data_IF_203167749858
#
_entry.id   IF_203167749858
#
_cell.length_a   1.000
_cell.length_b   1.000
_cell.length_c   1.000
_cell.angle_alpha   90.00
_cell.angle_beta   90.00
_cell.angle_gamma   90.00
#
_symmetry.space_group_name_H-M   'P 1'
#
loop_
_entity.id
_entity.type
_entity.pdbx_description
1 polymer ?
#
# COMPACT_ATOMS: atom_id res chain seq x y z
N UNK A 1 -6.94 -27.68 -28.19
CA UNK A 1 -7.63 -26.47 -27.80
C UNK A 1 -6.66 -25.27 -27.65
N UNK A 2 -6.69 -24.22 -27.81
CA UNK A 2 -5.82 -23.30 -27.39
C UNK A 2 -5.54 -23.01 -26.34
N UNK A 3 -4.16 -23.70 -25.38
CA UNK A 3 -3.62 -22.90 -24.26
C UNK A 3 -3.38 -21.78 -24.52
N UNK A 4 -4.21 -20.70 -24.08
CA UNK A 4 -4.13 -19.21 -24.60
C UNK A 4 -3.89 -18.78 -22.70
N UNK A 5 -2.93 -17.71 -22.37
CA UNK A 5 -3.26 -16.91 -21.23
C UNK A 5 -4.00 -16.09 -21.07
N UNK A 6 -4.56 -16.43 -19.84
CA UNK A 6 -5.94 -14.83 -19.30
C UNK A 6 -4.97 -14.50 -18.01
N UNK A 7 -5.78 -13.17 -18.48
CA UNK A 7 -5.11 -11.99 -17.33
C UNK A 7 -6.19 -10.93 -16.75
N UNK A 8 -6.42 -10.74 -15.78
CA UNK A 8 -7.41 -10.03 -15.37
C UNK A 8 -7.23 -8.69 -16.08
N UNK A 9 -8.38 -7.94 -16.16
CA UNK A 9 -8.69 -6.54 -16.77
C UNK A 9 -7.83 -5.45 -16.11
N UNK A 10 -7.97 -4.54 -15.62
CA UNK A 10 -7.50 -3.30 -15.08
C UNK A 10 -8.71 -1.85 -15.18
N UNK A 11 -8.81 -2.10 -16.57
CA UNK A 11 -9.95 -0.49 -17.12
C UNK A 11 -9.72 0.73 -16.04
N UNK A 12 -10.07 1.47 -15.23
CA UNK A 12 -10.51 2.84 -15.04
C UNK A 12 -9.37 3.12 -14.19
N UNK A 13 -9.22 1.95 -12.98
CA UNK A 13 -7.62 2.40 -12.14
C UNK A 13 -6.86 1.80 -12.72
N UNK A 14 -5.38 2.43 -13.57
CA UNK A 14 -4.19 1.82 -13.72
C UNK A 14 -3.50 1.32 -12.98
N UNK A 15 -3.07 2.53 -11.95
CA UNK A 15 -1.80 1.99 -10.63
C UNK A 15 -1.86 2.60 -9.54
N UNK A 16 -2.30 1.83 -8.39
CA UNK A 16 -2.59 2.24 -6.79
C UNK A 16 -0.65 2.48 -6.51
N UNK A 17 -0.54 4.12 -6.56
CA UNK A 17 0.50 4.57 -6.50
C UNK A 17 0.80 4.52 -4.68
N UNK A 18 0.49 4.91 -3.55
CA UNK A 18 0.75 4.94 -2.33
C UNK A 18 -0.60 5.14 -1.60
N UNK A 19 -0.33 4.11 -0.51
CA UNK A 19 -1.15 4.27 0.57
C UNK A 19 -0.65 5.26 1.81
N UNK A 20 -0.96 6.22 2.48
CA UNK A 20 -0.81 7.10 3.38
C UNK A 20 -1.21 7.22 4.48
N UNK A 21 -0.86 7.35 5.27
CA UNK A 21 -1.28 7.47 7.04
C UNK A 21 -0.10 8.48 7.70
N UNK A 22 -0.37 9.38 8.94
CA UNK A 22 -0.22 10.16 9.55
C UNK A 22 0.92 9.76 10.81
N UNK A 23 1.89 10.60 11.25
CA UNK A 23 1.91 10.07 12.60
C UNK A 23 3.24 11.34 12.90
N UNK A 24 3.28 11.24 14.31
CA UNK A 24 3.81 11.73 15.51
C UNK A 24 4.92 12.46 14.81
N UNK A 25 6.45 11.83 14.65
CA UNK A 25 7.47 12.69 13.50
C UNK A 25 7.82 10.96 12.61
N UNK A 26 9.22 11.19 12.17
CA UNK A 26 9.76 10.56 11.47
C UNK A 26 10.44 9.43 11.77
N UNK A 27 11.10 9.66 13.20
CA UNK A 27 12.29 8.47 13.71
C UNK A 27 11.81 7.37 13.58
N UNK A 28 11.07 7.35 14.47
CA UNK A 28 10.44 5.96 14.25
C UNK A 28 10.23 5.21 12.92
N UNK A 29 9.66 5.98 12.03
CA UNK A 29 9.17 5.82 10.60
C UNK A 29 10.56 5.09 9.87
N UNK A 30 12.01 6.26 9.91
CA UNK A 30 13.21 5.32 9.78
C UNK A 30 13.68 4.34 9.92
N UNK A 31 13.41 3.74 11.36
CA UNK A 31 13.43 2.69 11.83
C UNK A 31 12.90 1.75 11.57
N UNK A 32 11.93 1.51 11.59
CA UNK A 32 10.91 0.72 10.86
C UNK A 32 11.09 0.48 9.43
N UNK A 33 10.83 1.51 8.86
CA UNK A 33 10.32 1.28 7.13
C UNK A 33 12.05 1.33 6.32
N UNK A 34 13.01 1.99 7.04
CA UNK A 34 13.91 1.62 5.87
C UNK A 34 15.16 0.89 6.99
N UNK A 35 15.25 0.89 8.15
CA UNK A 35 16.05 0.11 8.51
C UNK A 35 15.64 -1.38 8.80
N UNK A 36 14.71 -1.17 9.00
CA UNK A 36 14.10 -2.77 9.61
C UNK A 36 13.05 -3.50 8.19
N UNK A 37 12.29 -2.84 7.67
CA UNK A 37 11.80 -3.28 6.27
C UNK A 37 12.88 -3.52 5.10
N UNK A 38 14.16 -2.96 4.81
CA UNK A 38 15.02 -1.92 3.98
C UNK A 38 13.93 -1.33 2.87
N UNK A 39 12.94 -0.60 3.27
CA UNK A 39 12.41 0.07 1.95
C UNK A 39 13.69 1.66 1.97
N UNK A 40 13.22 2.69 1.12
CA UNK A 40 14.43 3.86 0.88
C UNK A 40 13.38 5.05 1.46
N UNK A 41 13.89 6.07 1.67
CA UNK A 41 13.08 7.38 1.95
C UNK A 41 13.46 7.85 -0.13
N UNK A 42 12.35 8.90 0.03
CA UNK A 42 12.22 9.80 -1.41
C UNK A 42 13.50 10.39 -1.70
N UNK A 43 14.26 10.47 -2.22
CA UNK A 43 15.77 11.40 -2.49
C UNK A 43 15.04 12.28 -3.26
N UNK A 44 13.79 12.84 -3.97
CA UNK A 44 13.71 13.93 -4.79
C UNK A 44 12.41 14.54 -4.67
N UNK A 45 11.25 14.28 -4.05
CA UNK A 45 10.24 15.01 -3.81
C UNK A 45 9.71 14.83 -2.40
N UNK A 46 10.00 13.64 -1.68
CA UNK A 46 9.43 13.63 -0.34
C UNK A 46 10.99 14.09 0.37
N UNK A 47 11.58 14.75 0.62
CA UNK A 47 13.22 15.16 0.73
C UNK A 47 13.23 15.53 2.58
N UNK A 48 12.13 16.48 2.42
CA UNK A 48 11.81 17.30 3.96
C UNK A 48 11.26 16.50 4.76
N UNK A 49 10.89 17.28 6.08
CA UNK A 49 10.36 16.41 7.68
C UNK A 49 9.11 16.87 7.88
N UNK A 50 8.31 17.31 6.38
CA UNK A 50 7.05 17.45 6.90
C UNK A 50 5.97 16.09 6.43
N UNK A 51 6.24 15.34 4.86
CA UNK A 51 6.02 14.26 4.63
C UNK A 51 6.94 13.55 4.45
N UNK A 52 7.12 12.40 4.89
CA UNK A 52 7.97 11.49 4.64
C UNK A 52 7.93 10.58 3.24
N UNK A 53 8.18 10.58 2.19
CA UNK A 53 7.52 9.27 1.02
C UNK A 53 8.95 8.09 1.25
N UNK A 54 7.94 7.03 1.55
CA UNK A 54 9.03 5.25 1.17
C UNK A 54 8.44 4.67 0.08
N UNK A 55 9.34 4.89 -1.16
CA UNK A 55 9.18 3.53 -2.06
C UNK A 55 9.46 2.31 -1.61
N UNK A 56 8.90 1.67 -2.14
CA UNK A 56 8.24 0.25 -2.05
C UNK A 56 7.92 -0.47 -3.76
N UNK A 57 8.85 -0.43 -4.40
CA UNK A 57 9.10 -0.98 -5.84
C UNK A 57 8.60 0.26 -6.33
N UNK A 58 7.48 0.48 -7.10
CA UNK A 58 6.98 1.50 -7.97
C UNK A 58 5.84 1.95 -7.67
N UNK A 59 5.83 2.40 -5.70
CA UNK A 59 4.80 2.20 -5.28
C UNK A 59 5.48 3.16 -4.01
N UNK A 60 4.75 3.79 -3.14
CA UNK A 60 5.21 4.66 -1.85
C UNK A 60 4.15 4.38 -1.04
N UNK A 61 5.04 4.47 0.74
CA UNK A 61 3.98 5.39 1.66
C UNK A 61 4.29 6.68 2.10
N UNK A 62 3.28 7.15 1.89
CA UNK A 62 3.30 8.53 2.08
C UNK A 62 2.98 8.91 3.77
N UNK A 63 3.96 9.83 4.85
CA UNK A 63 3.60 9.91 5.95
C UNK A 63 4.19 10.50 6.61
N UNK A 64 2.62 11.67 6.64
CA UNK A 64 2.84 13.23 6.81
C UNK A 64 3.10 13.28 8.29
N UNK A 65 3.75 14.31 8.51
CA UNK A 65 3.99 14.88 9.99
C UNK A 65 3.14 15.32 10.91
N UNK A 66 2.61 14.73 11.99
CA UNK A 66 1.37 15.59 12.67
C UNK A 66 1.42 16.02 13.72
N UNK A 67 2.56 15.24 14.97
CA UNK A 67 3.07 15.61 16.29
C UNK A 67 2.12 14.66 17.22
N UNK A 68 0.83 13.80 16.35
CA UNK A 68 -0.05 13.56 17.45
C UNK A 68 0.51 11.74 16.81
N UNK A 69 0.22 10.80 17.92
CA UNK A 69 0.16 9.61 17.13
C UNK A 69 -0.96 9.12 16.10
N UNK A 70 -0.59 8.06 15.28
CA UNK A 70 -1.45 7.46 14.27
C UNK A 70 -2.45 6.77 14.60
N UNK A 71 -3.35 7.37 14.07
CA UNK A 71 -5.05 6.72 14.42
C UNK A 71 -4.87 5.29 14.50
N UNK A 72 -6.19 4.61 14.49
CA UNK A 72 -6.27 2.92 14.81
C UNK A 72 -6.73 2.46 13.20
N UNK A 73 -5.98 1.83 13.14
CA UNK A 73 -6.29 1.37 11.23
C UNK A 73 -6.72 -0.10 11.70
N UNK A 74 -7.54 -0.78 11.55
CA UNK A 74 -8.21 -2.02 11.75
C UNK A 74 -8.41 -3.10 10.43
N UNK A 75 -7.35 -2.21 9.49
CA UNK A 75 -7.56 -3.13 8.30
C UNK A 75 -5.86 -4.05 7.59
N UNK A 76 -5.56 -4.38 6.42
CA UNK A 76 -4.69 -4.58 6.68
C UNK A 76 -3.40 -4.54 5.24
N UNK A 77 -2.64 -4.13 5.07
CA UNK A 77 -1.33 -3.88 4.07
C UNK A 77 -0.90 -5.10 3.50
N UNK A 78 -1.31 -5.39 2.23
CA UNK A 78 -0.69 -6.66 1.69
C UNK A 78 0.83 -6.03 0.83
N UNK A 79 2.39 -6.27 1.23
CA UNK A 79 3.20 -6.37 0.54
C UNK A 79 3.97 -7.31 0.09
N UNK A 80 4.29 -7.54 -1.17
CA UNK A 80 5.15 -8.20 -2.02
C UNK A 80 6.99 -7.60 -1.41
N UNK A 81 7.77 -8.62 -1.24
CA UNK A 81 9.13 -8.37 -0.58
C UNK A 81 10.11 -9.38 -0.79
N UNK A 82 11.15 -9.15 -1.11
CA UNK A 82 12.14 -10.06 -2.00
C UNK A 82 12.64 -11.14 -1.19
N UNK A 83 12.54 -10.86 0.15
CA UNK A 83 13.61 -11.73 1.20
C UNK A 83 12.75 -11.52 2.71
N UNK A 84 12.27 -12.38 2.83
CA UNK A 84 11.56 -12.49 4.12
C UNK A 84 12.32 -12.92 5.55
N UNK A 85 13.40 -14.14 5.34
CA UNK A 85 14.51 -13.79 6.16
C UNK A 85 15.23 -12.85 6.64
N UNK A 86 15.70 -11.81 5.73
CA UNK A 86 16.28 -10.84 6.07
C UNK A 86 15.87 -9.43 6.37
N UNK A 87 14.44 -9.50 6.04
CA UNK A 87 13.39 -8.40 6.75
C UNK A 87 13.26 -8.58 8.38
N UNK A 88 12.87 -10.27 8.45
CA UNK A 88 12.68 -10.70 9.62
C UNK A 88 13.76 -10.42 10.54
N UNK A 89 15.30 -11.16 10.54
CA UNK A 89 16.30 -11.07 11.09
C UNK A 89 16.33 -9.43 11.54
N UNK A 90 16.52 -8.23 10.43
CA UNK A 90 16.16 -6.64 10.55
C UNK A 90 15.26 -6.19 11.85
N UNK A 91 13.75 -6.89 11.96
CA UNK A 91 13.50 -6.38 12.78
C UNK A 91 13.25 -7.09 14.06
N UNK A 92 13.94 -8.48 14.06
CA UNK A 92 14.24 -9.17 15.13
C UNK A 92 15.48 -7.98 16.09
N UNK A 93 16.61 -7.84 15.12
CA UNK A 93 17.32 -7.26 15.77
C UNK A 93 17.47 -5.88 16.58
N UNK A 94 16.02 -5.32 15.58
CA UNK A 94 15.27 -3.41 15.99
C UNK A 94 15.22 -4.24 17.59
N UNK A 95 14.06 -5.26 17.47
CA UNK A 95 13.67 -5.24 18.81
C UNK A 95 14.14 -5.53 19.52
N UNK A 96 14.77 -6.10 19.68
CA UNK A 96 16.14 -6.89 20.73
C UNK A 96 16.62 -6.05 21.58
N UNK A 97 17.13 -4.88 20.82
CA UNK A 97 17.70 -3.38 21.21
C UNK A 97 17.16 -2.64 21.44
N UNK A 98 15.50 -2.48 21.96
CA UNK A 98 14.63 -2.00 22.31
C UNK A 98 13.55 -0.91 21.53
N UNK A 99 14.11 -0.75 20.25
CA UNK A 99 13.55 0.46 19.28
C UNK A 99 11.90 0.31 19.36
N UNK A 100 11.25 -0.60 19.23
CA UNK A 100 10.00 -0.55 19.45
C UNK A 100 9.15 -0.75 20.73
N UNK A 101 10.09 -0.58 21.86
CA UNK A 101 9.10 -0.89 22.96
C UNK A 101 8.66 0.02 23.36
N UNK A 102 7.56 -0.35 24.00
CA UNK A 102 5.54 0.73 23.93
C UNK A 102 5.05 1.06 22.79
N UNK A 103 5.46 0.01 21.70
CA UNK A 103 4.73 0.44 20.47
C UNK A 103 3.97 -0.78 20.52
N UNK A 104 2.72 -1.04 19.48
CA UNK A 104 2.11 -1.83 19.27
C UNK A 104 2.41 -2.82 18.59
N UNK A 105 3.95 -2.47 18.35
CA UNK A 105 4.88 -3.78 17.40
C UNK A 105 4.58 -5.23 18.09
N UNK A 106 4.20 -5.95 16.85
CA UNK A 106 4.54 -8.04 16.60
C UNK A 106 5.17 -8.00 15.44
N UNK A 107 5.57 -9.12 15.47
CA UNK A 107 5.93 -10.14 14.62
C UNK A 107 5.54 -11.03 14.70
N UNK A 108 4.70 -12.02 13.85
CA UNK A 108 4.35 -13.44 13.50
C UNK A 108 4.29 -13.47 12.71
N UNK A 109 5.00 -14.83 12.13
CA UNK A 109 5.36 -15.90 10.73
C UNK A 109 4.21 -16.60 10.61
N UNK A 110 3.49 -16.65 9.37
CA UNK A 110 2.51 -17.28 9.06
C UNK A 110 3.18 -18.96 8.42
N UNK A 111 3.56 -18.77 7.51
CA UNK A 111 4.42 -19.72 7.11
C UNK A 111 6.19 -19.63 6.08
N UNK A 112 5.94 -20.62 5.73
CA UNK A 112 7.47 -20.02 4.76
C UNK A 112 7.62 -18.89 3.95
N UNK A 113 6.15 -18.50 3.10
CA UNK A 113 6.21 -17.49 2.18
C UNK A 113 5.33 -16.30 2.52
N UNK A 114 4.94 -16.35 4.05
CA UNK A 114 3.87 -14.85 4.78
C UNK A 114 4.13 -14.68 5.95
N UNK A 115 4.31 -13.39 6.00
CA UNK A 115 4.49 -13.08 7.74
C UNK A 115 3.48 -12.07 7.91
N UNK A 116 3.27 -11.86 8.93
CA UNK A 116 2.71 -10.75 9.40
C UNK A 116 3.30 -9.78 10.55
N UNK A 117 3.44 -8.29 10.17
CA UNK A 117 3.47 -7.45 11.28
C UNK A 117 2.62 -6.57 11.71
N UNK A 118 1.82 -6.33 13.21
CA UNK A 118 1.32 -4.84 13.54
C UNK A 118 2.66 -4.32 13.62
N UNK A 119 3.09 -2.97 12.62
CA UNK A 119 3.80 -1.94 12.45
C UNK A 119 3.85 -1.16 13.75
N UNK A 120 5.38 -0.65 14.23
CA UNK A 120 5.01 0.36 15.72
C UNK A 120 4.25 1.72 15.50
N UNK A 121 3.21 2.09 14.52
CA UNK A 121 2.17 2.61 14.27
C UNK A 121 0.83 2.07 14.50
N UNK A 122 0.91 0.84 15.02
CA UNK A 122 -0.19 0.06 14.98
C UNK A 122 -1.23 -0.62 13.50
N UNK A 123 -0.69 -0.03 12.43
CA UNK A 123 -0.77 0.08 10.69
C UNK A 123 -0.31 -1.87 10.77
N UNK A 124 -1.35 -2.40 10.66
CA UNK A 124 -1.01 -4.51 10.29
C UNK A 124 -0.66 -4.26 8.82
N UNK A 125 0.62 -5.27 8.26
CA UNK A 125 1.46 -5.46 7.53
C UNK A 125 1.02 -6.77 7.16
N UNK A 126 1.00 -7.72 6.00
CA UNK A 126 1.18 -8.66 5.72
C UNK A 126 2.40 -8.91 4.56
N UNK A 127 3.16 -9.44 4.71
CA UNK A 127 4.39 -9.40 4.27
C UNK A 127 4.47 -11.26 3.08
N UNK A 128 4.39 -11.51 1.69
CA UNK A 128 4.47 -11.91 0.65
C UNK A 128 6.00 -11.59 0.10
N UNK A 129 6.60 -13.03 0.71
CA UNK A 129 7.83 -13.68 -0.56
C UNK A 129 7.57 -13.62 -2.09
N UNK A 130 8.50 -12.50 -2.95
CA UNK A 130 8.47 -12.71 -3.73
C UNK A 130 8.05 -13.76 -4.87
N UNK A 131 7.24 -14.03 -6.00
CA UNK A 131 6.32 -14.85 -6.63
C UNK A 131 5.42 -15.80 -5.96
N UNK A 132 4.81 -15.57 -4.68
CA UNK A 132 3.87 -16.20 -3.95
C UNK A 132 3.05 -15.69 -4.53
N UNK A 133 2.77 -14.49 -4.42
CA UNK A 133 1.20 -14.07 -5.10
C UNK A 133 1.62 -13.84 -6.22
N UNK A 134 0.13 -13.69 -7.43
CA UNK A 134 0.63 -12.60 -9.06
C UNK A 134 0.70 -11.63 -8.68
N UNK A 135 2.25 -10.90 -8.68
CA UNK A 135 2.33 -9.81 -8.57
C UNK A 135 3.84 -9.44 -9.58
N UNK A 136 3.78 -8.75 -11.01
CA UNK A 136 4.59 -8.26 -11.82
C UNK A 136 6.05 -7.94 -11.11
N UNK A 137 6.38 -7.37 -10.17
CA UNK A 137 7.79 -7.12 -9.40
C UNK A 137 7.78 -7.94 -7.92
N UNK A 138 8.83 -8.16 -7.41
CA UNK A 138 9.88 -8.85 -6.13
C UNK A 138 9.09 -7.52 -5.09
N UNK A 139 9.12 -6.62 -5.32
CA UNK A 139 8.58 -5.46 -4.20
C UNK A 139 7.56 -4.18 -4.87
N UNK A 140 6.48 -3.99 -3.78
CA UNK A 140 5.25 -3.74 -3.66
C UNK A 140 4.72 -3.36 -3.18
N UNK A 141 3.25 -2.88 -3.24
CA UNK A 141 1.82 -2.64 -2.61
C UNK A 141 0.85 -3.44 -3.40
N UNK A 142 0.89 -5.09 -2.70
CA UNK A 142 -0.25 -6.00 -3.72
C UNK A 142 -1.70 -5.32 -3.19
N UNK A 143 -2.08 -5.00 -2.24
CA UNK A 143 -3.40 -4.76 -1.84
C UNK A 143 -3.59 -3.93 -0.10
N UNK A 144 -4.48 -3.45 -0.16
CA UNK A 144 -5.03 -3.15 0.99
C UNK A 144 -6.13 -3.17 1.63
N UNK A 145 -6.45 -3.80 2.35
CA UNK A 145 -7.72 -4.67 3.16
C UNK A 145 -7.93 -3.02 4.02
N UNK A 146 -9.68 -2.92 3.88
CA UNK A 146 -10.47 -1.56 4.73
C UNK A 146 -11.70 -2.18 4.62
N UNK A 147 -11.61 -2.44 6.33
CA UNK A 147 -12.57 -2.87 6.68
C UNK A 147 -13.74 -1.70 6.55
N UNK A 148 -14.90 -1.99 6.44
CA UNK A 148 -16.42 -1.99 6.54
C UNK A 148 -17.77 -2.16 6.99
N UNK A 149 -18.35 -1.66 7.27
CA UNK A 149 -20.05 -2.28 8.08
C UNK A 149 -20.45 -3.22 7.16
N UNK A 150 -20.96 -4.22 7.48
CA UNK A 150 -21.58 -5.52 6.60
C UNK A 150 -22.77 -4.71 5.82
N UNK A 151 -23.04 -5.48 4.45
CA UNK A 151 -23.92 -4.42 3.89
C UNK A 151 -23.19 -3.62 2.78
N UNK A 152 -21.88 -2.88 2.96
CA UNK A 152 -21.73 -1.23 2.49
C UNK A 152 -20.54 -2.21 1.22
N UNK A 153 -20.40 -3.06 1.38
CA UNK A 153 -19.72 -4.06 -0.30
C UNK A 153 -20.44 -3.43 -1.68
N UNK A 154 -21.96 -4.25 -1.24
CA UNK A 154 -22.89 -3.41 -2.58
C UNK A 154 -23.00 -2.22 -3.21
N UNK A 155 -22.58 -1.23 -2.03
CA UNK A 155 -22.76 0.19 -2.47
C UNK A 155 -21.33 0.39 -3.03
N UNK A 156 -20.16 0.19 -2.69
CA UNK A 156 -18.79 -0.29 -2.51
C UNK A 156 -18.50 -0.52 -4.28
N UNK A 157 -19.38 -1.62 -4.66
CA UNK A 157 -19.29 -2.36 -6.14
C UNK A 157 -19.70 -1.27 -6.90
N UNK A 158 -20.85 -0.04 -6.76
CA UNK A 158 -21.91 0.39 -7.55
C UNK A 158 -20.92 1.34 -8.08
N UNK A 159 -19.84 1.83 -6.96
CA UNK A 159 -19.31 3.00 -7.06
C UNK A 159 -18.31 2.66 -8.09
N UNK A 160 -17.64 2.09 -7.61
CA UNK A 160 -16.21 1.57 -8.34
C UNK A 160 -16.04 1.04 -10.01
N UNK A 161 -17.49 0.17 -10.04
CA UNK A 161 -18.14 -0.31 -11.08
C UNK A 161 -18.28 0.59 -12.21
N UNK A 162 -19.67 1.50 -11.78
CA UNK A 162 -20.68 1.94 -12.80
C UNK A 162 -20.22 3.29 -12.70
N UNK A 163 -19.64 3.74 -11.75
CA UNK A 163 -18.72 5.27 -11.74
C UNK A 163 -17.92 5.58 -11.94
N UNK A 164 -16.57 4.89 -11.59
CA UNK A 164 -15.09 4.88 -11.68
C UNK A 164 -14.96 3.66 -13.04
N UNK A 165 -15.68 2.88 -12.97
CA UNK A 165 -15.00 1.60 -14.41
C UNK A 165 -13.96 1.00 -14.51
N UNK A 166 -14.20 0.02 -12.55
CA UNK A 166 -13.04 -0.56 -12.81
C UNK A 166 -13.48 -2.11 -12.03
N UNK A 167 -12.72 -3.22 -12.75
CA UNK A 167 -13.16 -4.40 -12.36
C UNK A 167 -13.31 -4.47 -10.80
N UNK A 168 -14.63 -5.51 -10.54
CA UNK A 168 -15.24 -5.90 -9.32
C UNK A 168 -15.12 -7.90 -9.02
N UNK A 169 -14.88 -7.85 -7.68
CA UNK A 169 -14.97 -9.63 -7.40
C UNK A 169 -15.15 -9.49 -6.06
N UNK A 170 -16.34 -9.87 -5.94
CA UNK A 170 -16.52 -10.60 -4.54
C UNK A 170 -15.34 -12.17 -4.26
N UNK A 171 -15.14 -12.06 -2.74
CA UNK A 171 -14.31 -12.92 -2.17
C UNK A 171 -14.73 -13.04 -0.87
N UNK A 172 -14.34 -14.29 -0.77
CA UNK A 172 -14.62 -14.92 0.59
C UNK A 172 -13.26 -14.37 1.65
N UNK A 173 -12.84 -14.09 2.13
CA UNK A 173 -11.16 -14.00 2.47
C UNK A 173 -11.56 -14.03 4.38
N UNK A 174 -11.08 -15.19 4.93
CA UNK A 174 -11.32 -15.57 6.51
C UNK A 174 -12.91 -15.39 7.32
N UNK A 175 -13.42 -16.41 6.43
CA UNK A 175 -15.10 -15.82 6.79
C UNK A 175 -15.82 -14.54 6.43
N UNK A 176 -15.29 -13.70 5.89
CA UNK A 176 -15.36 -12.38 5.50
C UNK A 176 -15.67 -11.99 3.96
N UNK A 177 -17.53 -11.62 3.96
CA UNK A 177 -17.61 -11.00 2.60
C UNK A 177 -17.11 -9.61 2.22
N UNK A 178 -16.02 -9.84 1.04
CA UNK A 178 -14.94 -9.00 0.12
C UNK A 178 -15.23 -8.43 -0.68
N UNK A 179 -15.23 -7.58 -0.85
CA UNK A 179 -15.19 -6.84 -2.81
C UNK A 179 -13.67 -6.68 -2.53
N UNK A 180 -13.48 -6.95 -3.64
CA UNK A 180 -12.32 -6.71 -4.75
C UNK A 180 -11.90 -5.97 -5.58
N UNK A 181 -11.76 -4.70 -5.67
CA UNK A 181 -11.44 -3.88 -6.45
C UNK A 181 -9.84 -3.67 -7.31
N UNK A 182 -10.07 -3.33 -8.72
CA UNK A 182 -8.60 -3.78 -9.16
C UNK A 182 -8.40 -2.19 -9.25
N UNK A 183 -6.82 -2.14 -8.29
CA UNK A 183 -6.39 -0.84 -8.69
C UNK A 183 -5.15 -1.26 -9.53
N UNK A 184 -4.93 -1.89 -10.31
CA UNK A 184 -3.77 -1.77 -11.50
C UNK A 184 -3.79 -3.40 -11.68
N UNK A 185 -2.42 -3.69 -12.60
CA UNK A 185 -1.55 -5.24 -12.28
C UNK A 185 -2.12 -5.96 -11.25
N UNK A 186 -2.27 -6.43 -10.56
CA UNK A 186 -2.83 -7.49 -9.76
C UNK A 186 -2.36 -6.85 -8.55
N UNK A 187 -3.29 -5.78 -8.44
CA UNK A 187 -3.25 -4.09 -7.37
C UNK A 187 -4.47 -4.26 -7.09
N UNK A 188 -4.93 -4.35 -5.79
CA UNK A 188 -5.98 -4.38 -5.38
C UNK A 188 -6.47 -3.39 -4.07
N UNK A 189 -7.82 -2.74 -3.75
CA UNK A 189 -8.24 -2.70 -2.54
C UNK A 189 -9.38 -3.47 -2.43
N UNK A 190 -9.40 -3.41 -1.16
CA UNK A 190 -10.01 -5.16 -0.87
C UNK A 190 -11.48 -4.44 0.24
N UNK A 191 -12.42 -3.83 0.31
CA UNK A 191 -13.10 -3.29 1.19
C UNK A 191 -13.92 -5.23 1.65
N UNK A 192 -13.63 -5.56 3.33
CA UNK A 192 -13.88 -6.48 4.00
C UNK A 192 -14.97 -6.57 5.24
N UNK A 193 -16.27 -6.84 4.71
CA UNK A 193 -17.13 -7.14 6.22
C UNK A 193 -17.26 -7.34 6.98
N UNK A 194 -17.00 -6.50 8.42
CA UNK A 194 -16.83 -6.90 9.41
C UNK A 194 -17.56 -5.95 10.51
N UNK A 195 -18.21 -6.22 11.68
CA UNK A 195 -18.93 -5.24 12.49
C UNK A 195 -17.20 -4.98 13.33
N UNK A 196 -17.14 -3.66 13.42
CA UNK A 196 -16.21 -3.25 14.53
C UNK A 196 -16.97 -1.91 14.72
N UNK A 197 -16.71 -0.96 16.10
CA UNK A 197 -17.10 -0.39 16.81
C UNK A 197 -16.66 1.10 16.17
N UNK A 198 -16.04 0.83 15.44
CA UNK A 198 -15.57 2.52 14.57
C UNK A 198 -14.70 2.27 12.77
N UNK A 199 -15.33 2.72 12.30
CA UNK A 199 -14.53 2.72 10.67
C UNK A 199 -14.39 4.05 9.84
N UNK A 200 -13.40 5.04 11.12
CA UNK A 200 -13.13 6.28 10.71
C UNK A 200 -11.96 6.14 10.09
N UNK A 201 -11.49 6.57 9.29
CA UNK A 201 -10.71 6.40 8.37
C UNK A 201 -9.68 7.94 7.02
N UNK A 202 -10.11 8.78 8.26
CA UNK A 202 -10.01 10.36 8.02
C UNK A 202 -8.57 10.99 7.60
N UNK A 203 -7.78 10.27 8.54
CA UNK A 203 -5.99 10.06 8.28
C UNK A 203 -5.58 9.43 7.57
N UNK A 204 -6.12 8.33 6.75
CA UNK A 204 -5.63 7.64 5.39
C UNK A 204 -5.83 8.26 4.37
N UNK A 205 -5.47 7.42 3.21
CA UNK A 205 -6.07 7.27 1.94
C UNK A 205 -5.46 6.34 0.80
N UNK A 206 -5.89 6.46 0.04
CA UNK A 206 -5.14 5.71 -1.58
C UNK A 206 -4.67 6.97 -2.40
N UNK A 207 -3.62 6.79 -2.90
CA UNK A 207 -3.88 7.14 -4.41
C UNK A 207 -3.40 6.48 -5.60
N UNK A 208 -4.13 6.76 -6.29
CA UNK A 208 -4.42 5.78 -7.74
C UNK A 208 -4.11 6.86 -9.13
N UNK A 209 -4.14 6.27 -10.11
CA UNK A 209 -3.95 6.63 -11.61
C UNK A 209 -5.22 6.09 -12.16
N UNK A 210 -6.10 7.04 -13.01
CA UNK A 210 -7.27 6.43 -13.61
C UNK A 210 -6.81 6.89 -14.88
N UNK A 211 -7.63 6.03 -15.87
CA UNK A 211 -7.86 6.75 -17.52
C UNK A 211 -9.05 7.68 -17.96
N UNK A 212 -10.12 7.67 -16.84
CA UNK A 212 -11.01 8.71 -17.24
C UNK A 212 -11.06 9.89 -16.25
N UNK A 213 -10.16 10.27 -15.94
CA UNK A 213 -9.61 11.32 -15.17
C UNK A 213 -10.39 12.26 -14.93
N UNK A 214 -11.07 13.05 -15.87
CA UNK A 214 -12.31 14.03 -16.44
C UNK A 214 -13.43 14.02 -16.40
N UNK A 215 -13.72 12.74 -16.37
CA UNK A 215 -15.23 12.43 -16.33
C UNK A 215 -15.70 11.61 -15.11
N UNK A 216 -14.24 11.27 -14.12
CA UNK A 216 -14.46 11.21 -13.15
C UNK A 216 -14.41 11.87 -12.06
N UNK A 217 -13.87 13.22 -12.29
CA UNK A 217 -13.81 14.42 -11.58
C UNK A 217 -14.92 15.08 -11.75
N UNK A 218 -15.57 15.38 -12.98
CA UNK A 218 -16.51 15.88 -13.09
C UNK A 218 -18.09 15.47 -12.16
N UNK A 219 -18.36 13.94 -11.60
CA UNK A 219 -18.81 13.65 -11.22
C UNK A 219 -18.87 13.50 -10.10
N UNK A 220 -17.63 14.06 -9.71
CA UNK A 220 -17.01 14.00 -7.86
C UNK A 220 -17.43 15.71 -7.44
N UNK A 221 -17.19 16.46 -8.67
CA UNK A 221 -17.76 17.77 -8.06
C UNK A 221 -19.12 18.30 -8.47
N UNK A 222 -19.99 17.15 -9.52
CA UNK A 222 -21.48 17.15 -9.54
C UNK A 222 -22.07 16.79 -7.87
N UNK A 223 -21.35 16.03 -6.96
CA UNK A 223 -21.75 15.51 -5.67
C UNK A 223 -21.27 16.25 -4.27
N UNK A 224 -20.84 17.49 -5.38
CA UNK A 224 -19.94 18.59 -3.63
C UNK A 224 -19.19 17.63 -3.24
N UNK A 225 -18.54 16.50 -3.00
CA UNK A 225 -17.57 15.77 -2.35
C UNK A 225 -15.83 16.39 -2.21
N UNK A 226 -15.73 16.93 -3.60
CA UNK A 226 -14.32 18.08 -3.89
C UNK A 226 -13.87 18.56 -2.93
N UNK A 227 -12.52 17.74 -2.12
CA UNK A 227 -11.57 18.67 -1.40
C UNK A 227 -10.83 19.73 -2.08
N UNK A 228 -11.58 21.11 -1.82
CA UNK A 228 -10.64 22.36 -2.51
C UNK A 228 -11.34 22.41 -3.76
N UNK A 229 -10.31 22.79 -4.50
CA UNK A 229 -10.34 23.71 -5.80
C UNK A 229 -10.33 22.01 -7.40
N UNK A 230 -9.83 21.38 -6.89
CA UNK A 230 -9.89 19.65 -7.69
C UNK A 230 -8.46 20.43 -9.09
N UNK A 231 -7.80 21.31 -9.24
CA UNK A 231 -7.52 21.98 -10.20
C UNK A 231 -6.10 21.52 -10.50
N UNK A 232 -6.04 21.20 -11.50
CA UNK A 232 -4.49 20.36 -12.62
C UNK A 232 -4.98 18.60 -12.71
N UNK A 233 -4.15 18.37 -12.39
CA UNK A 233 -3.60 16.55 -12.74
C UNK A 233 -3.61 16.08 -11.67
N UNK A 234 -4.40 16.08 -10.36
CA UNK A 234 -4.73 15.83 -9.15
C UNK A 234 -6.19 16.40 -8.39
N UNK A 235 -6.81 15.16 -7.90
CA UNK A 235 -7.67 16.14 -7.31
C UNK A 235 -7.92 14.85 -5.78
N UNK A 236 -8.56 15.90 -4.72
CA UNK A 236 -9.07 15.10 -3.62
C UNK A 236 -10.78 14.88 -2.87
N UNK A 237 -11.03 13.90 -2.39
CA UNK A 237 -12.23 13.92 -2.06
C UNK A 237 -12.65 13.00 -1.47
N UNK A 238 -13.26 13.20 0.09
CA UNK A 238 -13.52 12.06 0.91
C UNK A 238 -14.66 10.93 0.48
N UNK A 239 -14.61 9.92 0.28
CA UNK A 239 -15.24 8.46 -0.10
C UNK A 239 -15.03 7.18 -0.43
N UNK A 240 -15.27 6.17 -0.82
CA UNK A 240 -16.49 6.42 -1.67
C UNK A 240 -17.86 7.12 -1.45
N UNK A 241 -18.85 7.34 -2.21
CA UNK A 241 -20.17 7.85 -1.97
C UNK A 241 -21.33 7.11 -2.92
N UNK A 242 -22.30 6.86 -2.36
CA UNK A 242 -23.63 6.02 -3.67
C UNK A 242 -23.87 6.90 -4.95
N UNK A 243 -23.14 6.84 -5.88
CA UNK A 243 -22.87 7.71 -7.28
C UNK A 243 -24.75 8.15 -7.72
N UNK A 244 -26.02 7.54 -7.15
CA UNK A 244 -27.53 7.91 -6.98
C UNK A 244 -27.79 9.13 -6.02
N UNK A 245 -27.27 8.38 -5.05
CA UNK A 245 -28.16 9.69 -4.24
C UNK A 245 -26.78 10.73 -3.50
N UNK A 246 -25.86 10.42 -3.68
CA UNK A 246 -24.31 10.98 -3.05
C UNK A 246 -24.02 10.96 -1.65
N UNK A 247 -24.81 9.60 -0.84
CA UNK A 247 -24.56 9.75 0.47
C UNK A 247 -23.29 9.05 0.59
N UNK A 248 -22.23 9.75 1.55
CA UNK A 248 -21.17 8.83 1.52
C UNK A 248 -21.29 7.27 1.98
N UNK A 249 -20.44 6.72 1.55
CA UNK A 249 -20.33 4.81 1.81
C UNK A 249 -19.41 5.31 2.73
N UNK A 250 -18.36 5.83 2.98
CA UNK A 250 -17.19 5.74 4.03
C UNK A 250 -16.17 6.98 3.68
N UNK A 251 -15.92 7.38 5.16
CA UNK A 251 -14.99 8.44 5.15
C UNK A 251 -13.72 8.23 5.13
N UNK A 252 -13.25 7.91 3.97
CA UNK A 252 -12.01 7.71 3.78
C UNK A 252 -11.36 8.62 2.27
N UNK A 253 -10.41 9.17 2.77
CA UNK A 253 -9.88 10.04 1.58
C UNK A 253 -9.15 9.46 0.29
N UNK A 254 -9.35 10.05 -0.75
CA UNK A 254 -9.21 9.65 -1.84
C UNK A 254 -8.40 10.80 -3.38
N UNK A 255 -6.96 10.17 -3.12
CA UNK A 255 -6.27 11.02 -3.96
C UNK A 255 -6.12 10.66 -5.32
N UNK A 256 -6.91 11.28 -5.95
CA UNK A 256 -7.10 10.70 -8.08
C UNK A 256 -5.83 11.16 -8.75
N UNK A 257 -5.17 10.79 -9.33
CA UNK A 257 -4.63 11.60 -10.42
C UNK A 257 -4.75 11.18 -11.88
N UNK A 258 -4.61 12.17 -12.47
CA UNK A 258 -4.63 11.66 -14.36
C UNK A 258 -3.29 10.82 -14.71
N UNK A 259 -3.26 10.08 -15.32
CA UNK A 259 -2.06 9.56 -16.33
C UNK A 259 -1.04 10.18 -16.83
N UNK A 260 -1.54 11.88 -16.98
CA UNK A 260 -0.88 12.95 -17.21
C UNK A 260 -0.12 13.60 -16.25
N UNK A 261 -0.54 13.28 -15.34
CA UNK A 261 0.37 13.96 -13.74
C UNK A 261 2.18 13.72 -13.62
N UNK A 262 2.77 14.35 -13.73
CA UNK A 262 4.14 14.73 -13.65
C UNK A 262 4.89 13.34 -13.17
N UNK A 263 3.86 12.88 -12.08
CA UNK A 263 4.82 11.92 -11.49
C UNK A 263 3.93 10.31 -11.55
N UNK A 264 3.20 10.50 -13.10
CA UNK A 264 2.79 8.63 -13.14
C UNK A 264 3.83 8.37 -13.72
N UNK A 265 4.60 7.43 -13.05
CA UNK A 265 5.23 6.33 -13.41
C UNK A 265 6.68 6.94 -13.38
N UNK A 266 6.86 8.16 -12.26
CA UNK A 266 8.17 8.70 -12.01
C UNK A 266 9.27 7.70 -11.29
N UNK A 267 10.47 7.78 -12.02
CA UNK A 267 11.94 6.99 -11.15
C UNK A 267 11.13 6.86 -9.52
N UNK A 268 11.12 5.78 -9.09
CA UNK A 268 11.69 5.38 -7.11
C UNK A 268 12.88 4.56 -7.14
N UNK A 269 13.35 5.50 -6.35
CA UNK A 269 15.21 4.02 -5.92
C UNK A 269 14.49 3.67 -5.05
N UNK A 270 15.02 2.34 -5.10
CA UNK A 270 14.69 1.21 -3.79
C UNK A 270 15.60 0.61 -3.84
N UNK A 271 16.28 0.27 -2.55
CA UNK A 271 17.83 -0.91 -2.04
C UNK A 271 17.83 -1.29 -2.85
N UNK A 272 18.76 -1.31 -3.54
CA UNK A 272 19.41 -2.45 -4.68
C UNK A 272 20.59 -3.13 -2.99
N UNK A 273 20.46 -4.62 -3.34
CA UNK A 273 21.45 -5.35 -2.78
C UNK A 273 22.39 -4.33 -2.67
N UNK A 274 22.70 -4.63 -1.54
CA UNK A 274 24.42 -4.01 -0.84
C UNK A 274 25.28 -5.12 -1.22
N UNK A 275 26.05 -5.33 -2.50
CA UNK A 275 26.68 -6.10 -2.89
C UNK A 275 28.53 -6.07 -2.73
N UNK A 276 28.69 -4.78 -1.78
CA UNK A 276 30.01 -4.39 -1.26
C UNK A 276 29.95 -2.83 -0.79
N UNK A 277 29.82 -3.48 0.59
CA UNK A 277 30.22 -1.94 1.54
C UNK A 277 31.65 -1.58 1.95
N UNK A 278 32.15 -0.80 2.26
CA UNK A 278 33.49 -0.78 2.66
C UNK A 278 34.29 -0.82 4.02
N UNK A 279 32.90 -0.66 5.00
CA UNK A 279 32.86 -0.89 6.17
C UNK A 279 32.54 -2.53 6.69
N UNK A 280 33.68 -3.13 7.19
CA UNK A 280 33.27 -4.71 7.45
C UNK A 280 32.27 -4.66 8.45
N UNK A 281 31.95 -3.94 9.41
CA UNK A 281 31.11 -4.30 10.32
C UNK A 281 29.53 -3.78 9.76
N UNK A 282 29.25 -3.52 9.03
CA UNK A 282 28.37 -3.73 8.46
C UNK A 282 28.22 -4.91 7.11
N UNK A 283 29.19 -4.98 6.37
CA UNK A 283 29.18 -5.92 5.43
C UNK A 283 28.93 -7.60 6.04
N UNK A 284 29.93 -7.41 7.09
CA UNK A 284 30.10 -8.95 7.52
C UNK A 284 28.66 -9.63 8.32
N UNK A 285 27.77 -8.22 8.60
CA UNK A 285 26.36 -9.06 9.09
C UNK A 285 25.20 -8.95 7.48
N UNK A 286 25.58 -8.50 6.48
CA UNK A 286 24.77 -8.44 5.06
C UNK A 286 25.53 -9.86 4.58
N UNK A 287 26.59 -10.13 4.81
CA UNK A 287 27.39 -11.08 3.72
C UNK A 287 26.85 -12.21 4.43
N UNK A 288 26.63 -12.33 6.29
CA UNK A 288 26.24 -13.32 6.72
C UNK A 288 24.60 -13.85 5.80
N UNK A 289 23.90 -12.85 5.60
CA UNK A 289 22.47 -12.68 5.32
C UNK A 289 22.26 -13.23 3.81
N UNK A 290 23.48 -13.07 2.99
CA UNK A 290 23.10 -12.73 1.74
C UNK A 290 23.27 -14.31 1.08
N UNK A 291 24.26 -15.31 2.06
CA UNK A 291 24.55 -16.75 1.79
C UNK A 291 23.07 -17.41 1.33
N UNK A 292 21.59 -16.95 0.96
CA UNK A 292 20.95 -17.34 0.22
C UNK A 292 20.95 -17.25 -1.40
N UNK A 293 21.09 -18.29 -2.10
CA UNK A 293 21.00 -18.59 -3.50
C UNK A 293 19.71 -18.03 -4.14
N UNK A 294 19.87 -16.91 -4.95
CA UNK A 294 18.83 -16.32 -5.40
C UNK A 294 18.59 -15.12 -6.04
N UNK A 295 19.16 -14.13 -5.94
CA UNK A 295 19.70 -12.69 -5.98
C UNK A 295 20.10 -12.24 -7.75
N UNK A 296 19.72 -13.24 -8.80
CA UNK A 296 19.78 -13.08 -9.88
C UNK A 296 19.15 -13.65 -10.99
N UNK A 297 18.03 -12.86 -11.48
CA UNK A 297 17.16 -13.45 -12.37
C UNK A 297 17.66 -14.14 -13.44
N UNK A 298 17.68 -15.00 -13.84
CA UNK A 298 17.43 -15.69 -15.34
C UNK A 298 18.82 -15.49 -16.37
N UNK A 299 20.11 -16.94 -15.82
CA UNK A 299 20.31 -17.31 -17.17
C UNK A 299 19.39 -18.13 -17.70
N UNK A 300 18.73 -18.11 -18.86
CA UNK A 300 17.65 -19.80 -19.50
C UNK A 300 18.58 -21.05 -19.19
N UNK A 301 18.59 -21.53 -19.19
CA UNK A 301 18.70 -23.15 -19.86
C UNK A 301 17.44 -23.46 -20.63
#
# INVERSE_FOLDING_TARGET
MINREYFPDVQGILHLEHFNFEGADHDLATIFFINGMGFTRDPYRRTDETNMGVNIGMQQFHLPRRGNPTPPFYGEVGLVVPDLPVIKARLERLAEIGKFDGTPYELTPIDDTTMRIVSPFGVALKLHAAGSLDFLKPLGLAYVDIPVQPGKAVQLEKFYRDLVNTPTEYLEIDGETTLSVTFGPHQYVRFRERELDDYELYSYHVAYYVTNYNAYRDRVIEQGSLQGEGAGQVFFFDGPFDPDSGEEILNFTQEVRSVYHPDFMRPLVNRWPIATEPFSDQRDVMESLADVPGLVYGTPK
#
